data_IF_455826770702
#
_entry.id   IF_455826770702
#
_cell.length_a   1.000
_cell.length_b   1.000
_cell.length_c   1.000
_cell.angle_alpha   90.00
_cell.angle_beta   90.00
_cell.angle_gamma   90.00
#
_symmetry.space_group_name_H-M   'P 1'
#
loop_
_entity.id
_entity.type
_entity.pdbx_description
1 polymer ?
#
# COMPACT_ATOMS: atom_id res chain seq x y z
N UNK A 1 9.09 -17.42 5.35
CA UNK A 1 7.97 -17.02 4.39
C UNK A 1 8.60 -16.62 3.05
N UNK A 2 9.58 -16.77 2.84
CA UNK A 2 9.82 -16.74 1.42
C UNK A 2 9.74 -18.32 0.76
N UNK A 3 9.39 -19.67 1.89
CA UNK A 3 9.75 -20.93 1.04
C UNK A 3 8.13 -21.23 0.65
N UNK A 4 6.76 -20.57 2.08
CA UNK A 4 5.71 -20.82 1.52
C UNK A 4 5.08 -19.88 0.16
N UNK A 5 5.68 -18.75 0.28
CA UNK A 5 5.45 -17.61 -1.09
C UNK A 5 5.88 -18.48 -2.77
N UNK A 6 7.09 -19.43 -2.66
CA UNK A 6 7.62 -20.45 -3.82
C UNK A 6 6.62 -21.14 -3.79
N UNK A 7 6.24 -21.99 -2.88
CA UNK A 7 5.21 -23.23 -3.06
C UNK A 7 3.78 -22.90 -3.25
N UNK A 8 3.50 -21.18 -3.43
CA UNK A 8 2.27 -20.51 -3.59
C UNK A 8 2.31 -20.80 -5.18
N UNK A 9 3.67 -19.92 -5.47
CA UNK A 9 3.78 -19.59 -6.84
C UNK A 9 4.09 -21.05 -7.53
N UNK A 10 4.55 -21.90 -7.19
CA UNK A 10 4.77 -23.20 -7.84
C UNK A 10 3.09 -24.03 -7.86
N UNK A 11 2.22 -23.82 -7.51
CA UNK A 11 1.45 -24.16 -6.99
C UNK A 11 -0.05 -23.41 -8.41
N UNK A 12 0.20 -22.56 -7.95
CA UNK A 12 -0.36 -21.25 -9.12
C UNK A 12 -0.15 -21.53 -10.71
N UNK A 13 1.35 -22.17 -10.64
CA UNK A 13 1.65 -22.81 -12.63
C UNK A 13 2.97 -21.61 -12.74
N UNK A 14 3.27 -20.57 -11.90
CA UNK A 14 3.68 -19.61 -12.25
C UNK A 14 5.34 -19.80 -12.13
N UNK A 15 5.79 -20.77 -10.79
CA UNK A 15 7.31 -21.11 -10.70
C UNK A 15 7.63 -20.63 -9.49
N UNK A 16 8.76 -20.72 -9.18
CA UNK A 16 9.25 -20.11 -8.16
C UNK A 16 10.30 -19.22 -8.27
N UNK A 17 10.35 -18.28 -9.75
CA UNK A 17 11.39 -17.32 -9.63
C UNK A 17 11.16 -16.57 -9.58
N UNK A 18 12.28 -15.35 -8.80
CA UNK A 18 11.83 -13.73 -8.86
C UNK A 18 11.63 -14.03 -7.24
N UNK A 19 11.67 -14.65 -6.23
CA UNK A 19 11.62 -14.73 -4.86
C UNK A 19 12.60 -14.66 -4.22
N UNK A 20 12.83 -13.23 -3.72
CA UNK A 20 14.07 -13.04 -3.12
C UNK A 20 14.04 -12.81 -1.80
N UNK A 21 14.74 -13.62 -0.28
CA UNK A 21 14.71 -13.11 0.89
C UNK A 21 15.63 -12.46 1.31
N UNK A 22 15.27 -11.41 1.48
CA UNK A 22 16.30 -9.95 2.03
C UNK A 22 15.33 -9.29 2.59
N UNK A 23 16.19 -8.13 3.25
CA UNK A 23 15.56 -6.59 3.95
C UNK A 23 15.56 -6.10 2.40
N UNK A 24 13.93 -5.66 2.68
CA UNK A 24 13.70 -4.75 0.97
C UNK A 24 14.15 -3.22 1.61
N UNK A 25 14.35 -2.67 2.78
CA UNK A 25 14.75 -1.20 2.97
C UNK A 25 15.90 -1.16 2.56
N UNK A 26 17.52 -2.29 3.20
CA UNK A 26 18.80 -2.16 2.90
C UNK A 26 19.15 -2.33 1.76
N UNK A 27 18.26 -3.43 0.52
CA UNK A 27 18.35 -3.33 -0.85
C UNK A 27 17.30 -2.70 -1.84
N UNK A 28 17.51 -1.50 -1.52
CA UNK A 28 16.59 -0.18 -2.28
C UNK A 28 16.65 -0.94 -4.28
N UNK A 29 14.92 -0.84 -4.89
CA UNK A 29 14.82 -0.97 -5.89
C UNK A 29 14.43 0.20 -7.02
N UNK A 30 15.30 0.22 -7.73
CA UNK A 30 15.00 1.47 -8.32
C UNK A 30 14.81 1.62 -9.68
N UNK A 31 13.39 1.73 -10.56
CA UNK A 31 13.01 2.05 -11.81
C UNK A 31 12.90 1.08 -12.66
N UNK A 32 12.19 -0.52 -11.35
CA UNK A 32 12.67 -1.67 -12.29
C UNK A 32 11.15 -2.03 -12.50
N UNK A 33 9.82 -1.44 -11.63
CA UNK A 33 8.53 -1.93 -12.12
C UNK A 33 7.78 -0.97 -12.52
N UNK A 34 6.95 -1.45 -13.73
CA UNK A 34 5.63 -1.02 -14.15
C UNK A 34 4.68 -0.93 -12.75
N UNK A 35 4.87 -1.63 -12.11
CA UNK A 35 3.43 -2.02 -11.55
C UNK A 35 3.78 -2.62 -10.15
N UNK A 36 3.47 -2.29 -8.93
CA UNK A 36 3.66 -2.49 -7.63
C UNK A 36 2.51 -2.78 -6.96
N UNK A 37 2.24 -3.84 -6.16
CA UNK A 37 0.91 -4.17 -5.35
C UNK A 37 1.73 -4.93 -3.89
N UNK A 38 1.48 -4.39 -3.01
CA UNK A 38 1.78 -4.80 -1.81
C UNK A 38 1.02 -4.22 -0.37
N UNK A 39 1.22 -5.31 0.36
CA UNK A 39 0.12 -5.09 1.45
C UNK A 39 1.47 -4.81 2.81
N UNK A 40 1.89 -3.97 2.54
CA UNK A 40 2.80 -3.27 3.62
C UNK A 40 2.78 -3.63 5.13
N UNK A 41 3.10 -4.46 5.97
CA UNK A 41 3.82 -4.66 7.15
C UNK A 41 3.15 -3.64 8.04
N UNK A 42 1.80 -4.17 8.56
CA UNK A 42 1.29 -2.51 9.42
C UNK A 42 1.12 -3.31 10.83
N UNK A 43 0.73 -2.81 12.07
CA UNK A 43 0.33 -2.28 13.26
C UNK A 43 1.10 -2.60 14.72
N UNK A 44 2.53 -2.63 14.49
CA UNK A 44 3.32 -2.49 15.35
C UNK A 44 4.46 -1.14 14.67
N UNK A 45 4.75 0.10 15.55
CA UNK A 45 5.58 1.02 15.05
C UNK A 45 6.86 0.32 14.47
N UNK A 46 7.08 0.09 13.56
CA UNK A 46 7.82 -0.66 13.20
C UNK A 46 8.93 0.17 12.48
N UNK A 47 10.47 -0.01 13.40
CA UNK A 47 11.67 1.00 12.84
C UNK A 47 12.48 0.21 11.64
N UNK A 48 13.26 0.98 10.92
CA UNK A 48 14.17 0.98 10.20
C UNK A 48 15.52 2.31 10.24
N UNK A 49 16.66 1.84 9.76
CA UNK A 49 18.55 2.03 10.07
C UNK A 49 18.09 2.83 8.46
N UNK A 50 17.30 2.21 7.56
CA UNK A 50 17.56 2.06 6.14
C UNK A 50 16.86 3.38 5.57
N UNK A 51 16.47 3.99 6.07
CA UNK A 51 15.42 4.95 5.63
C UNK A 51 16.27 5.89 4.76
N UNK A 52 17.58 6.60 5.13
CA UNK A 52 18.68 7.13 4.38
C UNK A 52 18.88 6.97 2.87
N UNK A 53 18.71 5.43 2.91
CA UNK A 53 19.15 4.82 1.14
C UNK A 53 17.58 5.40 0.13
N UNK A 54 16.41 5.92 0.92
CA UNK A 54 15.53 6.06 0.11
C UNK A 54 14.60 7.80 0.50
N UNK A 55 16.14 8.48 0.49
CA UNK A 55 16.52 10.08 0.80
C UNK A 55 15.82 10.77 1.57
N UNK A 56 15.19 9.69 3.03
CA UNK A 56 15.10 10.26 4.07
C UNK A 56 15.20 10.12 5.51
N UNK A 57 15.55 11.06 6.39
CA UNK A 57 15.99 11.00 7.46
C UNK A 57 14.80 10.69 8.35
N UNK A 58 14.73 9.42 9.07
CA UNK A 58 13.32 8.99 9.79
C UNK A 58 13.81 7.44 9.94
N UNK A 59 13.65 6.82 11.35
CA UNK A 59 13.58 5.91 11.77
C UNK A 59 11.96 5.02 11.42
N UNK A 60 11.36 5.76 10.52
CA UNK A 60 9.61 4.76 10.49
C UNK A 60 9.54 3.73 8.97
N UNK A 61 9.48 2.44 9.69
CA UNK A 61 9.52 1.47 8.13
C UNK A 61 8.26 2.17 7.59
N UNK A 62 7.20 2.45 8.22
CA UNK A 62 6.08 2.69 7.45
C UNK A 62 6.42 3.95 6.41
N UNK A 63 6.87 4.93 6.71
CA UNK A 63 7.41 5.68 5.82
C UNK A 63 8.10 5.19 4.61
N UNK A 64 9.49 4.69 5.16
CA UNK A 64 9.96 4.09 4.35
C UNK A 64 9.79 3.27 3.06
N UNK A 65 9.05 2.41 3.64
CA UNK A 65 8.22 1.42 2.66
C UNK A 65 7.50 2.04 2.04
N UNK A 66 6.39 2.91 2.23
CA UNK A 66 6.17 3.78 0.86
C UNK A 66 7.25 4.79 -0.03
N UNK A 67 8.04 5.22 0.36
CA UNK A 67 9.32 5.34 -0.30
C UNK A 67 10.00 4.28 -0.81
N UNK A 68 10.20 3.52 -0.68
CA UNK A 68 10.73 2.20 -1.72
C UNK A 68 10.02 1.29 -2.33
N UNK A 69 8.71 1.72 -2.29
CA UNK A 69 7.46 0.86 -3.36
C UNK A 69 7.77 2.46 -4.58
N UNK A 70 7.58 3.42 -4.18
CA UNK A 70 7.34 4.89 -4.98
C UNK A 70 9.07 4.73 -5.85
N UNK A 71 9.98 4.50 -5.04
CA UNK A 71 11.71 4.50 -5.99
C UNK A 71 11.65 3.16 -7.07
N UNK A 72 10.84 2.56 -6.69
CA UNK A 72 11.30 1.09 -7.67
C UNK A 72 10.07 1.13 -8.37
N UNK A 73 9.71 1.97 -8.77
CA UNK A 73 8.59 2.04 -9.84
C UNK A 73 9.62 3.00 -11.21
N UNK A 74 8.99 2.02 -12.46
CA UNK A 74 9.73 2.39 -13.51
C UNK A 74 9.58 4.26 -14.27
N UNK A 75 10.23 4.35 -15.37
CA UNK A 75 9.70 5.94 -15.31
C UNK A 75 8.72 5.32 -16.58
N UNK A 76 7.74 4.57 -17.11
CA UNK A 76 7.33 4.25 -18.25
C UNK A 76 5.86 5.03 -17.77
N UNK A 77 4.91 5.39 -18.70
CA UNK A 77 3.95 6.21 -18.42
C UNK A 77 3.29 5.87 -17.14
N UNK A 78 2.67 4.29 -17.59
CA UNK A 78 1.35 3.62 -16.92
C UNK A 78 2.16 3.05 -15.50
N UNK A 79 3.29 3.44 -15.24
CA UNK A 79 3.72 3.18 -14.01
C UNK A 79 3.18 3.35 -13.05
N UNK A 80 2.64 2.45 -11.68
CA UNK A 80 1.77 2.68 -10.89
C UNK A 80 1.78 1.68 -9.59
N UNK A 81 1.61 2.07 -8.10
CA UNK A 81 1.61 1.67 -7.32
C UNK A 81 0.28 1.59 -6.28
N UNK A 82 0.06 0.12 -6.24
CA UNK A 82 -1.29 -0.39 -5.02
C UNK A 82 -0.48 -0.63 -4.04
N UNK A 83 -0.87 0.41 -2.82
CA UNK A 83 -0.19 0.16 -1.50
C UNK A 83 -1.37 -0.08 -0.27
N UNK A 84 -1.53 -0.66 0.51
CA UNK A 84 -2.08 -0.74 1.74
C UNK A 84 -1.59 -0.61 2.70
N UNK A 85 -1.00 0.93 3.14
CA UNK A 85 -0.93 1.13 4.58
C UNK A 85 -1.52 1.81 5.95
N UNK A 86 -1.28 2.20 6.30
CA UNK A 86 -1.45 2.53 7.67
C UNK A 86 -2.33 3.95 7.95
N UNK A 87 -3.23 3.94 8.59
CA UNK A 87 -4.05 5.66 8.78
C UNK A 87 -2.67 6.71 8.73
N UNK A 88 -1.66 6.11 9.75
CA UNK A 88 -0.84 7.27 9.59
C UNK A 88 0.04 8.21 8.61
N UNK A 89 0.00 7.62 7.53
CA UNK A 89 0.55 7.56 6.46
C UNK A 89 -0.06 9.10 5.86
N UNK A 90 -1.44 8.98 5.67
CA UNK A 90 -2.52 10.58 5.45
C UNK A 90 -2.65 11.38 6.47
N UNK A 91 -2.47 10.95 7.84
CA UNK A 91 -3.11 12.12 9.01
C UNK A 91 -2.14 12.04 10.03
N UNK A 92 -0.56 11.29 10.00
CA UNK A 92 0.11 11.47 11.47
C UNK A 92 0.80 12.91 11.06
N UNK A 93 1.02 13.78 11.94
CA UNK A 93 1.31 15.06 12.16
C UNK A 93 2.97 15.27 12.56
N UNK A 94 3.44 14.15 12.65
CA UNK A 94 4.69 13.84 12.91
C UNK A 94 5.60 14.52 11.47
N UNK A 95 7.28 15.19 11.75
CA UNK A 95 8.27 15.59 10.63
C UNK A 95 7.96 14.49 9.36
N UNK A 96 8.38 13.28 9.67
CA UNK A 96 8.88 12.00 8.41
C UNK A 96 7.29 12.35 7.32
N UNK A 97 6.25 12.45 8.27
CA UNK A 97 4.84 11.80 7.59
C UNK A 97 4.70 12.77 6.76
N UNK A 98 4.87 14.22 7.64
CA UNK A 98 4.74 15.30 6.81
C UNK A 98 5.21 15.76 5.51
N UNK A 99 6.81 15.17 5.76
CA UNK A 99 7.29 15.14 4.43
C UNK A 99 6.67 14.22 3.29
N UNK A 100 6.65 13.00 3.77
CA UNK A 100 6.56 12.14 2.74
C UNK A 100 4.84 12.17 2.24
N UNK A 101 4.06 13.33 2.98
CA UNK A 101 3.07 13.60 1.85
C UNK A 101 3.35 14.95 0.95
N UNK A 102 4.12 15.48 1.19
CA UNK A 102 4.49 16.69 0.48
C UNK A 102 5.07 16.15 -0.63
N UNK A 103 6.35 15.29 -0.50
CA UNK A 103 6.64 14.78 -1.79
C UNK A 103 6.13 13.59 -2.67
N UNK A 104 4.89 12.80 -1.86
CA UNK A 104 3.90 12.71 -2.58
C UNK A 104 2.80 13.66 -3.82
N UNK A 105 2.75 14.86 -2.97
CA UNK A 105 1.54 15.44 -3.70
C UNK A 105 2.31 16.40 -5.22
N UNK A 106 3.54 16.44 -4.71
CA UNK A 106 4.46 17.27 -5.85
C UNK A 106 5.15 16.18 -7.29
N UNK A 107 5.80 15.20 -6.51
CA UNK A 107 6.09 14.10 -7.11
C UNK A 107 5.54 13.35 -7.92
N UNK A 108 4.42 12.95 -7.65
CA UNK A 108 3.41 11.71 -8.29
C UNK A 108 1.61 11.98 -8.20
N UNK A 109 1.29 11.42 -9.11
CA UNK A 109 -0.14 11.80 -9.07
C UNK A 109 -1.18 10.58 -8.34
N UNK A 110 -1.53 10.91 -7.15
CA UNK A 110 -2.22 10.20 -6.04
C UNK A 110 -3.64 10.25 -7.34
N UNK A 111 -4.29 8.72 -7.54
CA UNK A 111 -5.49 8.44 -8.19
C UNK A 111 -6.65 8.78 -7.23
N UNK A 112 -6.40 7.83 -6.15
CA UNK A 112 -7.08 7.52 -5.51
C UNK A 112 -6.95 6.98 -4.12
N UNK A 113 -7.44 7.37 -3.01
CA UNK A 113 -7.15 6.96 -1.67
C UNK A 113 -8.65 5.84 -1.61
N UNK A 114 -8.71 4.93 -0.50
CA UNK A 114 -9.42 4.18 -0.24
C UNK A 114 -9.45 3.98 1.29
N UNK A 115 -10.24 4.34 1.89
CA UNK A 115 -10.23 4.29 3.41
C UNK A 115 -10.97 2.86 3.82
N UNK A 116 -10.38 1.83 4.27
CA UNK A 116 -11.01 1.04 5.23
C UNK A 116 -11.54 0.90 6.22
N UNK A 117 -12.60 0.74 6.65
CA UNK A 117 -12.92 0.06 8.01
C UNK A 117 -12.25 -0.01 9.05
N UNK A 118 -12.25 0.18 10.27
CA UNK A 118 -11.01 -0.50 11.13
C UNK A 118 -11.87 -1.61 11.35
N UNK A 119 -10.92 -2.72 12.06
CA UNK A 119 -10.88 -3.73 12.29
C UNK A 119 -11.04 -4.61 11.27
N UNK A 120 -10.96 -4.19 9.99
CA UNK A 120 -10.38 -5.15 8.32
C UNK A 120 -9.98 -6.09 8.82
N UNK A 121 -8.90 -6.47 9.44
CA UNK A 121 -7.59 -6.80 9.44
C UNK A 121 -7.70 -7.60 10.72
N UNK A 122 -8.44 -7.93 11.32
CA UNK A 122 -9.06 -8.64 12.19
C UNK A 122 -9.02 -9.92 11.97
N UNK A 123 -8.54 -10.97 13.11
CA UNK A 123 -7.76 -10.87 14.45
C UNK A 123 -6.46 -10.40 14.50
N UNK A 124 -5.79 -10.34 13.37
CA UNK A 124 -4.18 -9.64 12.89
C UNK A 124 -3.77 -8.75 13.44
N UNK A 125 -4.62 -7.68 13.03
CA UNK A 125 -4.46 -6.08 13.49
C UNK A 125 -5.59 -5.33 13.49
N UNK A 126 -5.84 -4.22 14.79
CA UNK A 126 -7.40 -3.51 14.61
C UNK A 126 -6.35 -1.96 14.12
N UNK A 127 -5.44 -1.90 13.52
CA UNK A 127 -4.63 -0.73 12.92
C UNK A 127 -6.19 -0.79 11.61
N UNK A 128 -6.39 1.24 11.32
CA UNK A 128 -6.93 1.88 10.10
C UNK A 128 -5.82 1.94 9.45
N UNK A 129 -6.23 1.02 8.18
CA UNK A 129 -5.57 1.23 7.13
C UNK A 129 -6.04 1.75 6.04
N UNK A 130 -5.25 2.12 4.87
CA UNK A 130 -5.96 2.73 3.74
C UNK A 130 -5.46 1.98 2.13
N UNK A 131 -6.11 2.22 1.28
CA UNK A 131 -5.31 1.58 -0.18
C UNK A 131 -5.14 3.17 -0.48
N UNK A 132 -3.46 2.77 -1.37
CA UNK A 132 -3.26 4.18 -1.77
C UNK A 132 -2.48 4.22 -3.34
N UNK A 133 -3.52 4.54 -4.46
CA UNK A 133 -3.40 4.17 -5.95
C UNK A 133 -2.58 5.38 -6.02
N UNK A 134 -1.63 5.32 -6.69
CA UNK A 134 -0.38 5.89 -7.28
C UNK A 134 0.24 6.41 -8.39
N UNK A 135 0.52 7.34 -9.44
CA UNK A 135 1.25 6.99 -10.68
C UNK A 135 2.24 7.06 -10.39
N UNK A 136 3.39 6.62 -11.26
CA UNK A 136 4.53 7.48 -10.46
C UNK A 136 4.95 9.20 -11.55
N UNK A 137 4.53 8.96 -12.75
CA UNK A 137 4.63 10.28 -13.75
C UNK A 137 4.04 11.58 -12.89
N UNK A 138 4.23 12.35 -12.39
CA UNK A 138 3.83 13.40 -11.88
C UNK A 138 3.05 14.22 -12.91
N UNK A 139 1.41 14.60 -12.77
CA UNK A 139 0.50 15.17 -13.25
C UNK A 139 0.15 16.58 -11.96
N UNK A 140 -0.06 17.04 -12.17
CA UNK A 140 -0.27 17.67 -11.09
C UNK A 140 -1.77 17.31 -10.75
N UNK A 141 -1.69 16.96 -9.43
CA UNK A 141 -2.86 16.42 -8.53
C UNK A 141 -4.31 17.94 -8.56
N UNK A 142 -5.29 17.05 -9.61
CA UNK A 142 -5.99 18.25 -9.68
C UNK A 142 -7.51 17.87 -8.75
N UNK A 143 -7.36 16.53 -9.02
CA UNK A 143 -8.58 16.04 -7.90
C UNK A 143 -7.78 14.81 -7.69
N UNK A 144 -8.42 14.02 -6.16
CA UNK A 144 -8.24 13.01 -5.83
C UNK A 144 -9.14 12.12 -5.25
N UNK A 145 -9.78 11.27 -5.50
CA UNK A 145 -11.00 10.69 -5.34
C UNK A 145 -10.61 9.52 -4.08
N UNK A 146 -11.37 9.85 -2.95
CA UNK A 146 -11.47 9.57 -1.63
C UNK A 146 -12.32 8.43 -1.73
N UNK A 147 -12.75 7.50 -1.12
CA UNK A 147 -13.78 6.51 -1.06
C UNK A 147 -13.73 5.63 0.06
N UNK A 148 -14.60 6.18 1.08
CA UNK A 148 -14.78 5.35 2.26
C UNK A 148 -15.59 4.14 2.51
N UNK A 149 -15.08 3.01 2.74
CA UNK A 149 -15.82 2.05 2.84
C UNK A 149 -16.19 1.85 4.33
N UNK A 150 -17.43 1.04 4.53
CA UNK A 150 -17.68 0.76 6.00
C UNK A 150 -18.33 -0.34 5.57
N UNK A 151 -18.70 -1.11 4.64
CA UNK A 151 -18.92 -2.81 4.88
C UNK A 151 -18.20 -2.95 3.77
N UNK A 152 -17.19 -4.44 4.16
CA UNK A 152 -16.34 -5.04 3.30
C UNK A 152 -17.36 -6.43 2.69
N UNK A 153 -18.57 -6.13 3.32
CA UNK A 153 -18.74 -7.79 3.19
C UNK A 153 -18.40 -8.50 4.35
N UNK A 154 -17.68 -8.69 5.47
CA UNK A 154 -17.55 -9.44 6.98
C UNK A 154 -18.22 -8.37 7.80
N UNK A 155 -17.97 -9.16 8.64
CA UNK A 155 -18.38 -8.64 10.30
C UNK A 155 -16.51 -7.76 10.91
N UNK A 156 -17.17 -6.59 11.78
CA UNK A 156 -16.25 -6.15 11.68
C UNK A 156 -15.72 -6.40 13.22
N UNK A 157 -15.47 -7.83 13.72
CA UNK A 157 -15.03 -8.34 14.68
C UNK A 157 -13.82 -9.33 14.59
N UNK A 158 -13.62 -10.20 15.37
CA UNK A 158 -12.37 -11.19 15.40
C UNK A 158 -12.92 -12.23 14.58
N UNK A 159 -13.95 -12.66 14.74
CA UNK A 159 -14.30 -13.67 13.71
C UNK A 159 -15.08 -13.84 12.21
N UNK A 160 -15.05 -12.25 11.60
CA UNK A 160 -15.12 -12.20 10.49
C UNK A 160 -15.84 -13.13 9.63
N UNK A 161 -16.87 -13.17 10.26
CA UNK A 161 -17.82 -14.24 9.07
C UNK A 161 -18.49 -13.06 7.93
N UNK A 162 -19.29 -13.40 7.24
CA UNK A 162 -19.48 -13.25 6.03
C UNK A 162 -21.23 -12.29 6.34
N UNK A 163 -21.38 -11.50 5.94
CA UNK A 163 -22.82 -10.72 5.67
C UNK A 163 -23.41 -11.07 4.31
N UNK A 164 -24.16 -11.48 4.65
CA UNK A 164 -25.45 -11.52 3.42
C UNK A 164 -25.39 -9.56 2.42
N UNK A 165 -25.76 -9.88 1.43
CA UNK A 165 -26.03 -8.36 0.58
C UNK A 165 -24.91 -7.92 -0.28
N UNK A 166 -25.01 -7.22 -0.70
CA UNK A 166 -24.05 -6.08 -1.52
C UNK A 166 -23.23 -5.31 -0.24
N UNK A 167 -21.80 -5.24 -0.80
CA UNK A 167 -20.86 -4.82 0.15
C UNK A 167 -20.40 -3.72 -0.53
N UNK A 168 -19.97 -2.63 0.00
CA UNK A 168 -19.32 -1.45 -0.73
C UNK A 168 -18.14 -1.12 -1.55
N UNK A 169 -17.64 -2.60 -1.87
CA UNK A 169 -16.79 -2.50 -2.82
C UNK A 169 -17.52 -3.16 -4.60
N UNK A 170 -18.76 -4.18 -4.15
CA UNK A 170 -19.62 -4.28 -5.22
C UNK A 170 -20.12 -3.19 -5.56
N UNK A 171 -20.65 -2.14 -5.21
CA UNK A 171 -21.46 -0.99 -5.15
C UNK A 171 -19.91 0.00 -6.59
N UNK A 172 -19.22 0.37 -5.89
CA UNK A 172 -17.93 0.84 -6.31
C UNK A 172 -17.24 0.34 -7.99
N UNK A 173 -17.11 -0.82 -7.96
CA UNK A 173 -17.08 -1.60 -8.75
C UNK A 173 -17.67 -1.86 -10.45
N UNK A 174 -19.25 -1.73 -9.85
CA UNK A 174 -20.43 -1.14 -10.89
C UNK A 174 -20.66 -0.29 -11.38
N UNK A 175 -20.93 0.77 -10.48
CA UNK A 175 -20.47 2.43 -10.75
C UNK A 175 -19.26 3.09 -11.51
N UNK A 176 -18.02 2.26 -11.45
CA UNK A 176 -16.91 2.41 -12.81
C UNK A 176 -17.18 1.50 -14.26
N UNK A 177 -18.29 0.93 -14.32
CA UNK A 177 -18.29 0.09 -15.51
C UNK A 177 -19.38 0.72 -16.27
N UNK A 178 -19.97 1.67 -16.03
CA UNK A 178 -21.34 2.33 -16.97
C UNK A 178 -20.59 3.68 -16.97
#
# INVERSE_FOLDING_TARGET
>A
MSHIAKMNMILAGDGHSNIFRQDSYQNPQRGKFDLIITNMPFGKRMKTEYASLHGFNTNSAEVTGVLHCLDALSDYENSRAGIIAPEGILFDSSKAYTQLRRELIEKYEIKTIISLPKKIFLPNTGVKSNVLIIKKQSRKNKHIWYFNVKNDGFTLDNARNKIEGVNDFDNFLNEQSG
#
